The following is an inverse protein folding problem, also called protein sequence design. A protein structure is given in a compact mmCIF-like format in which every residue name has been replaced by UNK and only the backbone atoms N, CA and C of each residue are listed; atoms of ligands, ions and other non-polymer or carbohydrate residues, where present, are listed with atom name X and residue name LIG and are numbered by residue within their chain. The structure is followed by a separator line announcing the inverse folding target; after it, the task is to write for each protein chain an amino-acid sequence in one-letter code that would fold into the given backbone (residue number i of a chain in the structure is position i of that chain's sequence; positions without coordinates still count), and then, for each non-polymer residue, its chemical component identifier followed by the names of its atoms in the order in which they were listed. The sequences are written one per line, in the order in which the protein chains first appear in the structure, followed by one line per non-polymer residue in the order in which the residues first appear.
data_IF_824496773141
#
_entry.id   IF_824496773141
#
_cell.length_a   1.000
_cell.length_b   1.000
_cell.length_c   1.000
_cell.angle_alpha   90.00
_cell.angle_beta   90.00
_cell.angle_gamma   90.00
#
_symmetry.space_group_name_H-M   'P 1'
#
loop_
_entity.id
_entity.type
_entity.pdbx_description
1 polymer ?
#
# COMPACT_ATOMS: atom_id res chain seq x y z
N UNK A 1 22.16 -23.07 24.98
CA UNK A 1 21.82 -22.17 23.62
C UNK A 1 21.16 -21.20 24.18
N UNK A 2 21.34 -19.93 23.79
CA UNK A 2 20.07 -19.17 24.56
C UNK A 2 18.55 -19.63 23.83
N UNK A 3 17.45 -20.14 24.98
CA UNK A 3 16.04 -20.41 24.69
C UNK A 3 15.59 -18.91 24.69
N UNK A 4 16.10 -17.74 24.40
CA UNK A 4 15.17 -16.35 24.50
C UNK A 4 15.17 -16.15 22.79
N UNK A 5 15.63 -16.94 21.84
CA UNK A 5 15.90 -15.76 20.39
C UNK A 5 14.32 -16.52 19.97
N UNK A 6 13.34 -16.38 19.34
CA UNK A 6 12.36 -16.11 18.60
C UNK A 6 12.71 -16.98 17.45
N UNK A 7 12.18 -18.41 16.75
CA UNK A 7 11.95 -19.17 15.94
C UNK A 7 12.37 -18.16 14.82
N UNK A 8 11.37 -17.07 14.09
CA UNK A 8 11.82 -16.09 12.82
C UNK A 8 13.41 -15.85 13.38
N UNK A 9 14.06 -15.38 14.41
CA UNK A 9 15.11 -15.28 13.90
C UNK A 9 16.16 -16.42 13.99
N UNK A 10 16.37 -17.83 14.56
CA UNK A 10 16.65 -18.61 14.15
C UNK A 10 16.89 -18.99 12.95
N UNK A 11 15.56 -19.10 12.22
CA UNK A 11 15.79 -19.54 11.18
C UNK A 11 15.81 -18.68 9.94
N UNK A 12 16.40 -17.29 10.05
CA UNK A 12 16.83 -16.75 9.46
C UNK A 12 17.60 -17.35 8.12
N UNK A 13 17.15 -16.79 7.18
CA UNK A 13 18.06 -17.76 5.81
C UNK A 13 20.02 -16.44 5.73
N UNK A 14 20.87 -17.34 5.73
CA UNK A 14 21.77 -16.67 5.49
C UNK A 14 22.41 -16.57 4.10
N UNK A 15 21.62 -17.68 2.56
CA UNK A 15 21.80 -17.82 1.68
C UNK A 15 20.67 -18.07 0.90
N UNK A 16 20.29 -17.31 -0.29
CA UNK A 16 19.52 -17.34 -1.57
C UNK A 16 18.96 -19.14 -1.64
N UNK A 17 19.94 -19.82 -1.14
CA UNK A 17 19.64 -21.19 -1.80
C UNK A 17 18.35 -22.05 -0.48
N UNK A 18 19.25 -20.96 0.46
CA UNK A 18 18.06 -21.36 1.96
C UNK A 18 17.06 -19.93 2.11
N UNK A 19 16.70 -18.89 1.20
CA UNK A 19 15.94 -17.68 0.67
C UNK A 19 14.13 -18.74 0.64
N UNK A 20 13.01 -18.75 0.64
CA UNK A 20 11.85 -19.12 0.56
C UNK A 20 11.38 -18.48 -0.25
N UNK A 21 10.68 -18.90 -1.24
CA UNK A 21 9.49 -17.43 -2.17
C UNK A 21 10.41 -16.93 -2.73
N UNK A 22 9.78 -15.75 -3.61
CA UNK A 22 10.30 -14.87 -4.43
C UNK A 22 10.99 -14.96 -5.66
N UNK A 23 10.40 -16.29 -6.37
CA UNK A 23 11.45 -17.12 -7.34
C UNK A 23 11.80 -15.98 -8.21
N UNK A 24 10.63 -14.72 -8.80
CA UNK A 24 10.65 -13.86 -9.77
C UNK A 24 11.88 -12.89 -9.80
N UNK A 25 12.53 -12.70 -8.59
CA UNK A 25 13.86 -11.92 -7.93
C UNK A 25 15.12 -12.59 -7.48
N UNK A 26 14.88 -13.96 -6.87
CA UNK A 26 15.80 -14.68 -6.41
C UNK A 26 15.97 -15.93 -7.03
N UNK A 27 15.00 -16.77 -7.81
CA UNK A 27 15.17 -17.54 -8.82
C UNK A 27 16.13 -17.75 -9.94
N UNK A 28 16.67 -18.73 -10.77
CA UNK A 28 17.79 -18.74 -11.42
C UNK A 28 17.15 -17.51 -12.87
N UNK A 29 18.38 -16.69 -12.93
CA UNK A 29 18.34 -15.33 -13.90
C UNK A 29 17.09 -14.51 -13.03
N UNK A 30 16.70 -14.47 -12.35
CA UNK A 30 15.79 -13.50 -11.42
C UNK A 30 17.49 -12.47 -10.69
N UNK A 31 16.62 -11.32 -10.89
CA UNK A 31 17.25 -9.48 -10.87
C UNK A 31 18.27 -9.71 -10.11
N UNK A 32 17.79 -9.62 -8.59
CA UNK A 32 18.64 -10.35 -7.27
C UNK A 32 19.86 -10.86 -7.54
N UNK A 33 19.30 -12.27 -7.75
CA UNK A 33 20.57 -13.37 -7.83
C UNK A 33 21.42 -12.76 -8.95
N UNK A 34 21.29 -12.08 -10.09
CA UNK A 34 22.17 -11.87 -11.10
C UNK A 34 22.89 -10.42 -10.17
N UNK A 35 22.80 -10.12 -9.11
CA UNK A 35 23.36 -8.36 -8.47
C UNK A 35 24.46 -9.48 -7.56
N UNK A 36 24.16 -10.27 -6.93
CA UNK A 36 24.40 -11.20 -5.90
C UNK A 36 25.84 -12.07 -6.69
N UNK A 37 25.53 -12.45 -8.36
CA UNK A 37 26.51 -13.15 -8.94
C UNK A 37 27.55 -12.58 -9.34
N UNK A 38 27.23 -10.95 -9.63
CA UNK A 38 27.84 -10.01 -10.32
C UNK A 38 28.64 -9.48 -10.07
N UNK A 39 28.61 -9.22 -8.57
CA UNK A 39 28.55 -8.42 -6.85
C UNK A 39 28.53 -6.99 -7.44
N UNK A 40 27.62 -6.92 -8.17
CA UNK A 40 26.78 -5.53 -8.63
C UNK A 40 26.18 -4.91 -8.06
N UNK A 41 25.87 -4.26 -7.50
CA UNK A 41 24.28 -3.84 -6.45
C UNK A 41 24.22 -2.54 -6.77
N UNK A 42 22.93 -2.28 -7.47
CA UNK A 42 22.55 -0.74 -7.62
C UNK A 42 21.51 -0.49 -6.38
N UNK A 43 21.24 0.55 -6.44
CA UNK A 43 20.09 0.90 -5.34
C UNK A 43 18.95 1.04 -5.85
N UNK A 44 18.40 0.13 -5.14
CA UNK A 44 16.58 -0.36 -5.04
C UNK A 44 15.58 0.04 -3.92
N UNK A 45 14.56 -0.42 -4.43
CA UNK A 45 13.68 -0.17 -3.26
C UNK A 45 12.24 -2.02 -3.07
N UNK A 46 12.29 -2.28 -2.16
CA UNK A 46 11.66 -3.43 -1.87
C UNK A 46 10.60 -3.47 -1.44
N UNK A 47 9.84 -3.57 -1.78
CA UNK A 47 8.16 -3.07 -1.78
C UNK A 47 6.95 -4.45 -1.71
N UNK A 48 6.37 -4.18 -0.34
CA UNK A 48 5.67 -5.79 -0.75
C UNK A 48 4.97 -5.95 0.82
N UNK A 49 4.39 -7.24 1.52
CA UNK A 49 3.27 -6.99 2.47
C UNK A 49 4.63 -7.24 4.30
N UNK A 50 4.32 -7.37 4.95
CA UNK A 50 5.12 -7.79 6.10
C UNK A 50 5.44 -8.93 6.01
N UNK A 51 6.63 -9.59 6.70
CA UNK A 51 6.95 -10.91 6.75
C UNK A 51 7.85 -11.79 5.35
N UNK A 52 7.38 -10.88 3.86
CA UNK A 52 7.97 -11.74 3.28
C UNK A 52 9.33 -11.78 2.66
N UNK A 53 10.44 -11.29 3.63
CA UNK A 53 11.51 -11.49 3.81
C UNK A 53 12.37 -10.49 3.21
N UNK A 54 12.18 -9.36 3.12
CA UNK A 54 12.20 -7.98 2.62
C UNK A 54 13.88 -7.82 3.25
N UNK A 55 13.93 -7.62 4.70
CA UNK A 55 14.97 -7.60 5.85
C UNK A 55 16.29 -8.61 5.41
N UNK A 56 15.45 -10.04 5.84
CA UNK A 56 16.48 -11.07 4.86
C UNK A 56 17.05 -10.71 3.89
N UNK A 57 16.27 -10.29 2.59
CA UNK A 57 17.28 -10.96 1.62
C UNK A 57 18.34 -9.61 1.26
N UNK A 58 17.93 -8.42 2.26
CA UNK A 58 19.05 -7.10 1.96
C UNK A 58 20.31 -7.82 2.76
N UNK A 59 20.22 -8.43 3.81
CA UNK A 59 21.51 -9.39 4.90
C UNK A 59 21.92 -10.07 3.91
N UNK A 60 21.29 -10.90 2.96
CA UNK A 60 22.10 -12.35 2.24
C UNK A 60 22.82 -11.42 1.60
N UNK A 61 22.03 -10.45 0.51
CA UNK A 61 22.82 -9.66 -0.24
C UNK A 61 24.01 -8.94 0.20
N UNK A 62 23.94 -8.20 1.15
CA UNK A 62 25.27 -7.55 2.14
C UNK A 62 26.56 -9.08 2.09
N UNK A 63 25.90 -9.82 2.68
CA UNK A 63 27.14 -10.94 3.03
C UNK A 63 27.57 -11.76 1.93
N UNK A 64 26.89 -12.23 0.78
CA UNK A 64 27.34 -12.25 -0.73
C UNK A 64 28.57 -11.00 -1.38
N UNK A 65 28.19 -10.00 -1.04
CA UNK A 65 29.28 -9.60 -1.73
C UNK A 65 29.93 -8.55 -1.09
N UNK A 66 30.23 -9.45 0.75
CA UNK A 66 31.66 -8.77 1.42
C UNK A 66 31.55 -6.86 1.71
N UNK A 67 30.75 -6.43 1.15
CA UNK A 67 30.87 -5.25 1.05
C UNK A 67 30.29 -4.16 2.39
N UNK A 68 30.56 -3.48 3.56
CA UNK A 68 29.73 -2.76 4.72
C UNK A 68 28.68 -2.65 4.45
N UNK A 69 28.06 -2.94 6.04
CA UNK A 69 26.70 -3.06 5.20
C UNK A 69 25.98 -2.26 6.99
N UNK A 70 25.36 -1.36 6.97
CA UNK A 70 24.75 0.01 7.86
C UNK A 70 23.05 -0.31 7.65
N UNK A 71 22.83 -0.53 8.96
CA UNK A 71 21.11 -0.40 9.23
C UNK A 71 20.47 0.71 9.95
N UNK A 72 19.41 1.53 9.28
CA UNK A 72 18.94 2.28 9.41
C UNK A 72 17.09 2.01 10.21
N UNK A 73 16.85 1.75 10.91
CA UNK A 73 15.27 2.35 11.30
C UNK A 73 14.15 2.96 11.01
N UNK A 74 14.09 3.44 9.88
CA UNK A 74 13.09 4.87 9.89
C UNK A 74 11.89 4.96 10.94
N UNK A 75 11.89 4.10 12.03
CA UNK A 75 10.74 3.95 12.91
C UNK A 75 11.39 4.70 14.24
N UNK A 76 13.02 4.53 14.49
CA UNK A 76 13.88 5.23 15.52
C UNK A 76 14.63 6.22 15.30
N UNK A 77 15.43 5.91 14.14
CA UNK A 77 16.46 7.09 13.51
C UNK A 77 15.68 8.44 13.03
N UNK A 78 16.57 9.48 13.50
CA UNK A 78 16.46 10.65 13.21
C UNK A 78 17.26 11.49 12.18
N UNK A 79 17.50 12.89 11.84
CA UNK A 79 18.51 13.58 10.31
C UNK A 79 19.50 13.60 11.07
N UNK A 80 19.55 13.01 12.35
CA UNK A 80 20.79 13.33 12.73
C UNK A 80 21.68 11.97 12.81
N UNK A 81 21.42 10.54 13.08
CA UNK A 81 21.36 9.32 12.76
C UNK A 81 21.92 9.11 11.26
N UNK A 82 21.00 9.35 10.48
CA UNK A 82 21.22 9.49 8.84
C UNK A 82 22.58 10.10 8.80
N UNK A 83 22.47 11.71 9.48
CA UNK A 83 24.20 11.94 8.51
C UNK A 83 25.12 11.13 9.03
N UNK A 84 25.13 10.59 10.67
CA UNK A 84 26.00 10.17 11.27
C UNK A 84 26.87 8.66 10.29
N UNK A 85 25.73 7.98 10.23
CA UNK A 85 25.92 6.81 8.85
C UNK A 85 26.50 7.30 7.75
N UNK A 86 25.79 8.06 6.87
CA UNK A 86 26.64 8.34 5.64
C UNK A 86 27.95 9.09 5.97
N UNK A 87 28.13 10.14 7.09
CA UNK A 87 30.02 9.99 6.90
C UNK A 87 30.74 9.10 7.11
N UNK A 88 30.28 7.97 8.33
CA UNK A 88 30.84 6.90 8.10
C UNK A 88 31.21 6.02 7.05
N UNK A 89 30.05 5.84 5.95
CA UNK A 89 29.86 5.35 4.49
C UNK A 89 31.44 6.00 3.99
N UNK A 90 30.91 7.35 3.54
CA UNK A 90 32.19 8.09 2.94
C UNK A 90 33.48 7.59 3.39
N UNK A 91 33.80 7.97 4.63
CA UNK A 91 35.11 7.25 5.42
C UNK A 91 35.77 5.81 5.01
N UNK A 92 34.42 5.20 4.36
CA UNK A 92 34.80 3.89 4.52
C UNK A 92 34.80 3.68 2.91
N UNK A 93 34.43 4.42 1.95
CA UNK A 93 34.33 4.56 0.72
C UNK A 93 35.55 4.96 0.25
N UNK A 94 35.78 6.02 1.21
CA UNK A 94 37.16 6.92 0.58
C UNK A 94 38.54 5.95 1.01
N UNK A 95 38.44 5.39 1.87
CA UNK A 95 39.68 4.69 2.36
C UNK A 95 40.86 3.64 1.43
N UNK A 96 41.42 4.07 1.86
CA UNK A 96 42.78 2.99 1.10
C UNK A 96 43.14 1.22 1.15
N UNK A 97 41.55 1.50 1.63
CA UNK A 97 41.51 -0.33 2.38
C UNK A 97 39.73 -0.68 1.65
N UNK A 98 39.59 0.83 0.89
CA UNK A 98 37.84 -0.07 0.23
C UNK A 98 37.35 -1.09 -0.39
N UNK A 99 36.62 -1.92 0.62
CA UNK A 99 35.87 -3.16 0.27
C UNK A 99 34.87 -3.00 -0.71
N UNK A 100 34.79 -1.53 -1.21
CA UNK A 100 33.89 -1.00 -2.67
C UNK A 100 32.61 -0.72 -1.64
N UNK A 101 31.47 0.23 -2.09
CA UNK A 101 30.83 0.88 -1.83
C UNK A 101 29.99 0.46 -0.67
N UNK A 102 29.59 1.02 0.34
CA UNK A 102 28.80 0.47 1.59
C UNK A 102 27.45 0.42 0.94
N UNK A 103 26.56 -0.40 1.80
CA UNK A 103 25.20 -0.84 1.67
C UNK A 103 24.53 -0.19 2.44
N UNK A 104 23.78 0.92 2.50
CA UNK A 104 22.76 1.31 3.45
C UNK A 104 21.38 0.95 3.54
N UNK A 105 20.92 0.12 3.97
CA UNK A 105 19.51 -0.80 4.74
C UNK A 105 18.68 0.36 5.21
N UNK A 106 17.51 0.48 4.63
CA UNK A 106 16.45 1.32 5.55
C UNK A 106 15.45 0.22 6.09
N UNK A 107 14.78 0.11 6.62
CA UNK A 107 13.56 -0.60 6.78
C UNK A 107 12.36 0.69 7.14
N UNK A 108 11.93 0.34 6.36
CA UNK A 108 10.39 1.06 6.57
C UNK A 108 10.63 2.70 6.18
N UNK A 109 11.43 2.67 5.18
CA UNK A 109 11.94 4.04 4.75
C UNK A 109 10.55 5.19 4.32
N UNK A 110 9.33 4.32 3.83
CA UNK A 110 7.91 5.22 3.99
C UNK A 110 8.01 6.47 5.35
N UNK A 111 8.54 5.58 6.22
CA UNK A 111 7.92 6.90 8.03
C UNK A 111 8.99 7.76 8.19
N UNK A 112 10.22 7.65 7.21
CA UNK A 112 11.22 9.26 6.61
C UNK A 112 10.33 10.19 6.20
N UNK A 113 10.48 11.20 7.04
CA UNK A 113 10.31 12.73 6.40
C UNK A 113 10.50 13.02 4.74
N UNK A 114 10.41 14.03 4.50
CA UNK A 114 11.04 14.22 2.98
C UNK A 114 12.46 14.96 3.46
N UNK A 115 12.74 15.78 4.28
CA UNK A 115 14.16 16.11 4.40
C UNK A 115 15.36 15.27 5.23
N UNK A 116 14.41 14.09 6.16
CA UNK A 116 15.38 12.71 6.04
C UNK A 116 15.61 11.93 4.77
N UNK A 117 14.68 11.70 3.55
CA UNK A 117 14.77 11.07 2.48
C UNK A 117 15.97 11.92 1.30
N UNK A 118 15.62 13.60 1.58
CA UNK A 118 16.48 14.33 0.66
C UNK A 118 18.03 14.14 1.36
N UNK A 119 17.99 14.04 2.68
CA UNK A 119 19.85 13.53 3.07
C UNK A 119 20.23 12.70 2.41
N UNK A 120 19.65 11.59 2.12
CA UNK A 120 19.89 10.56 1.34
C UNK A 120 20.38 10.54 -0.20
N UNK A 121 19.30 11.93 -0.53
CA UNK A 121 19.35 11.94 -2.29
C UNK A 121 21.05 12.01 -2.53
N UNK A 122 21.91 13.51 -2.28
CA UNK A 122 22.92 12.89 -2.41
C UNK A 122 24.14 12.10 -2.05
N UNK A 123 23.89 11.23 -1.58
CA UNK A 123 24.87 10.24 -1.44
C UNK A 123 24.46 8.62 -2.01
N UNK A 124 23.11 8.87 -2.58
CA UNK A 124 22.96 8.08 -3.53
C UNK A 124 23.73 8.55 -5.24
N UNK A 125 23.32 9.45 -5.14
CA UNK A 125 24.16 10.54 -6.73
C UNK A 125 25.54 10.39 -6.42
N UNK A 126 26.62 11.18 -5.46
CA UNK A 126 27.52 10.48 -5.78
C UNK A 126 28.04 9.32 -5.60
N UNK A 127 27.07 8.00 -5.24
CA UNK A 127 27.96 7.03 -5.02
C UNK A 127 28.61 6.61 -3.72
N UNK A 128 28.17 7.31 -2.67
CA UNK A 128 28.64 7.05 -1.63
C UNK A 128 27.93 5.95 -0.79
N UNK A 129 27.40 5.64 -1.10
CA UNK A 129 26.44 4.73 -0.64
C UNK A 129 25.19 3.65 -1.75
N UNK A 130 25.03 2.29 -1.48
CA UNK A 130 23.78 1.85 -2.53
C UNK A 130 23.03 1.91 -1.37
N UNK A 131 22.07 2.34 -1.47
CA UNK A 131 20.40 2.74 -0.75
C UNK A 131 19.74 1.40 -1.12
N UNK A 132 19.47 0.44 -0.15
CA UNK A 132 18.38 -0.54 -0.04
C UNK A 132 17.03 0.05 0.70
N UNK A 133 16.24 0.29 0.09
CA UNK A 133 15.00 0.93 1.12
C UNK A 133 14.05 -0.13 1.21
N UNK A 134 13.17 -0.51 2.59
CA UNK A 134 12.40 -1.74 2.52
C UNK A 134 11.00 -0.92 2.85
N UNK A 135 10.38 -1.11 2.51
CA UNK A 135 8.65 -0.74 2.62
C UNK A 135 7.77 -1.15 2.45
N UNK A 136 6.47 -1.47 3.28
CA UNK A 136 5.16 -2.67 3.30
C UNK A 136 3.97 -1.14 2.81
N UNK A 137 4.25 0.07 2.73
CA UNK A 137 3.59 1.03 1.53
C UNK A 137 3.71 1.39 0.23
N UNK A 138 2.96 1.62 -0.29
CA UNK A 138 3.32 2.17 -1.94
C UNK A 138 4.15 3.27 -2.17
N UNK A 139 5.79 2.66 -2.53
CA UNK A 139 6.56 4.09 -2.83
C UNK A 139 6.54 4.98 -3.49
N UNK A 140 5.36 4.62 -4.48
CA UNK A 140 4.70 5.70 -5.30
C UNK A 140 4.15 7.01 -4.72
N UNK A 141 3.66 6.95 -3.43
CA UNK A 141 3.19 8.12 -2.32
C UNK A 141 4.11 8.46 -1.88
N UNK A 142 5.06 7.50 -0.99
CA UNK A 142 5.68 7.73 -0.07
C UNK A 142 7.22 7.95 0.18
N UNK A 143 7.45 7.59 -0.91
CA UNK A 143 9.11 7.95 -1.54
C UNK A 143 9.28 9.27 -2.12
N UNK A 144 10.39 10.29 -2.22
CA UNK A 144 10.07 10.88 -2.93
C UNK A 144 10.77 10.62 -4.16
N UNK A 145 10.29 11.58 -5.51
CA UNK A 145 10.22 11.28 -6.92
C UNK A 145 11.76 11.14 -7.68
N UNK A 146 12.68 12.19 -6.90
CA UNK A 146 14.16 11.98 -6.91
C UNK A 146 14.73 10.73 -6.14
N UNK A 147 14.37 10.22 -5.79
CA UNK A 147 15.11 8.80 -4.78
C UNK A 147 14.43 7.85 -5.90
N UNK A 148 13.21 8.10 -6.19
CA UNK A 148 12.79 6.80 -6.89
C UNK A 148 13.40 6.67 -8.79
N UNK A 149 13.54 8.15 -9.16
CA UNK A 149 14.34 7.85 -10.37
C UNK A 149 15.80 7.42 -10.37
N UNK A 150 16.24 6.98 -9.27
CA UNK A 150 17.63 6.45 -8.69
C UNK A 150 17.60 5.15 -8.23
N UNK A 151 16.60 4.54 -7.45
CA UNK A 151 16.38 3.08 -6.81
C UNK A 151 15.50 2.65 -7.78
N UNK A 152 15.35 1.71 -8.35
CA UNK A 152 14.30 0.50 -8.70
C UNK A 152 13.22 0.34 -7.97
N UNK A 153 12.25 -0.04 -8.28
CA UNK A 153 11.58 -0.84 -7.26
C UNK A 153 10.86 -2.39 -7.05
N UNK A 154 11.71 -3.13 -6.32
CA UNK A 154 11.43 -4.40 -6.37
C UNK A 154 9.88 -5.22 -5.83
N UNK A 155 9.18 -6.05 -6.42
CA UNK A 155 7.55 -6.08 -5.56
C UNK A 155 8.01 -7.49 -5.06
N UNK A 156 8.14 -7.41 -3.54
CA UNK A 156 7.65 -8.98 -2.89
C UNK A 156 6.28 -8.93 -2.68
N UNK A 157 6.01 -10.29 -2.99
CA UNK A 157 4.51 -11.43 -3.12
C UNK A 157 4.43 -11.73 -2.12
N UNK A 158 3.00 -12.07 -0.90
CA UNK A 158 2.61 -12.75 -0.24
C UNK A 158 3.60 -14.20 -0.24
N UNK A 159 4.01 -14.97 0.48
CA UNK A 159 4.20 -16.40 0.45
C UNK A 159 3.14 -17.27 0.62
N UNK A 160 3.26 -18.16 -1.03
CA UNK A 160 2.06 -18.98 -1.80
C UNK A 160 2.26 -20.01 -0.28
N UNK A 161 0.83 -20.87 -0.28
CA UNK A 161 0.68 -22.25 0.12
C UNK A 161 2.06 -22.99 0.35
N UNK A 162 2.66 -23.38 -1.01
CA UNK A 162 4.38 -24.17 -1.24
C UNK A 162 4.54 -23.72 0.10
N UNK A 163 5.14 -22.54 -0.35
CA UNK A 163 6.38 -21.38 0.37
C UNK A 163 5.99 -22.08 2.08
N UNK A 164 4.96 -21.33 2.18
CA UNK A 164 4.54 -21.96 3.68
C UNK A 164 4.82 -23.19 4.16
N UNK A 165 4.44 -23.93 3.45
CA UNK A 165 4.56 -25.32 3.47
C UNK A 165 6.23 -26.02 3.38
N UNK A 166 7.01 -25.25 2.95
CA UNK A 166 8.47 -25.88 2.72
C UNK A 166 8.59 -25.12 4.07
N UNK A 167 8.49 -23.61 3.92
CA UNK A 167 9.05 -23.09 5.32
C UNK A 167 8.80 -24.10 7.07
N UNK A 168 7.44 -25.03 7.12
CA UNK A 168 7.04 -24.99 7.90
C UNK A 168 8.04 -27.03 8.14
N UNK A 169 7.87 -26.62 6.85
CA UNK A 169 9.09 -28.51 7.12
C UNK A 169 10.14 -28.60 7.36
N UNK A 170 10.56 -27.05 7.02
CA UNK A 170 12.12 -26.77 7.01
C UNK A 170 12.00 -26.58 8.67
N UNK A 171 11.19 -25.76 9.19
CA UNK A 171 11.57 -25.31 11.11
C UNK A 171 11.30 -26.36 11.55
N UNK A 172 10.57 -27.24 11.08
CA UNK A 172 10.34 -28.89 12.58
C UNK A 172 11.67 -29.51 12.12
N UNK A 173 12.46 -29.74 10.73
CA UNK A 173 13.54 -30.74 10.59
C UNK A 173 14.74 -29.84 11.17
N UNK A 174 14.89 -28.24 11.21
CA UNK A 174 16.35 -27.94 11.13
C UNK A 174 16.58 -27.02 12.14
N UNK A 175 15.70 -26.32 12.93
CA UNK A 175 15.59 -26.08 14.59
C UNK A 175 16.22 -26.76 15.39
N UNK A 176 16.73 -26.77 16.14
CA UNK A 176 17.51 -27.00 17.38
C UNK A 176 16.57 -27.71 18.27
N UNK A 177 15.42 -26.67 18.58
CA UNK A 177 14.37 -26.64 19.65
C UNK A 177 13.30 -27.83 19.15
N UNK A 178 13.06 -27.60 17.74
CA UNK A 178 11.59 -28.76 17.46
C UNK A 178 12.16 -29.68 16.54
N UNK A 179 13.32 -29.72 16.13
CA UNK A 179 13.51 -31.33 16.03
C UNK A 179 13.98 -32.22 16.75
N UNK A 180 13.86 -32.31 18.14
CA UNK A 180 14.21 -32.85 19.60
C UNK A 180 12.75 -33.30 19.39
N UNK A 181 11.47 -32.42 19.37
CA UNK A 181 9.94 -32.50 19.69
C UNK A 181 9.55 -33.74 18.62
N UNK A 182 8.51 -34.50 19.33
CA UNK A 182 7.63 -35.37 18.16
C UNK A 182 6.71 -34.52 18.31
N UNK A 183 6.46 -33.95 16.79
CA UNK A 183 5.61 -33.09 15.87
C UNK A 183 4.50 -34.04 15.03
N UNK A 184 3.36 -33.54 15.94
CA UNK A 184 2.23 -34.37 14.58
C UNK A 184 1.23 -33.24 13.95
N UNK A 185 1.28 -33.63 12.68
CA UNK A 185 0.74 -32.87 11.49
C UNK A 185 -0.47 -33.13 11.31
N UNK A 186 -1.71 -32.95 11.96
CA UNK A 186 -3.25 -33.32 12.04
C UNK A 186 -4.13 -31.83 11.15
N UNK A 187 -3.65 -30.80 10.70
CA UNK A 187 -4.40 -30.15 10.60
C UNK A 187 -3.60 -29.11 10.25
N UNK A 188 -3.45 -28.13 8.43
CA UNK A 188 -2.52 -27.29 8.59
C UNK A 188 -3.57 -25.52 8.05
N UNK A 189 -4.65 -26.24 8.23
CA UNK A 189 -5.38 -24.95 7.15
C UNK A 189 -5.46 -23.67 8.33
N UNK A 190 -5.68 -24.09 9.26
CA UNK A 190 -5.31 -22.51 10.52
C UNK A 190 -4.35 -22.22 10.02
N UNK A 191 -3.05 -22.66 10.41
CA UNK A 191 -1.85 -22.57 10.79
C UNK A 191 -1.30 -21.33 9.10
N UNK A 192 -1.58 -22.22 8.09
CA UNK A 192 -1.69 -21.19 6.44
C UNK A 192 -2.24 -20.04 6.60
N UNK A 193 -3.64 -20.22 6.97
CA UNK A 193 -4.87 -19.37 7.15
C UNK A 193 -4.09 -17.74 8.04
N UNK A 194 -4.32 -18.06 8.98
CA UNK A 194 -3.14 -17.03 10.07
C UNK A 194 -1.56 -16.78 9.90
N UNK A 195 -1.37 -17.62 8.74
CA UNK A 195 0.12 -16.84 8.65
C UNK A 195 -0.20 -15.93 7.58
N UNK A 196 -1.39 -16.27 6.69
CA UNK A 196 -1.66 -15.38 5.54
C UNK A 196 -0.02 -14.85 4.50
N UNK A 197 0.48 -15.46 4.04
CA UNK A 197 1.77 -15.17 3.45
C UNK A 197 2.50 -14.57 4.15
N UNK A 198 2.65 -14.61 5.07
CA UNK A 198 4.03 -13.93 6.11
C UNK A 198 4.36 -15.05 6.90
N UNK A 199 6.09 -15.26 6.61
CA UNK A 199 6.70 -16.61 7.23
C UNK A 199 6.96 -16.21 8.76
N UNK A 200 6.76 -14.77 9.08
CA UNK A 200 7.57 -14.55 10.55
C UNK A 200 6.17 -14.95 11.79
N UNK A 201 4.90 -14.91 11.12
CA UNK A 201 3.62 -15.02 11.67
C UNK A 201 3.52 -16.94 11.48
N UNK A 202 3.87 -17.44 10.60
CA UNK A 202 3.94 -18.67 10.60
C UNK A 202 4.53 -19.27 11.35
N UNK A 203 6.11 -18.91 11.69
CA UNK A 203 7.10 -19.28 13.19
C UNK A 203 6.58 -18.81 14.37
N UNK A 204 6.80 -17.81 14.39
CA UNK A 204 5.82 -17.25 15.51
C UNK A 204 4.51 -18.37 16.13
N UNK A 205 3.89 -19.08 15.15
CA UNK A 205 2.41 -19.76 15.69
C UNK A 205 3.23 -20.80 16.45
N UNK A 206 4.20 -21.67 15.04
CA UNK A 206 5.00 -22.75 15.84
C UNK A 206 5.68 -22.33 17.18
N UNK A 207 6.47 -21.45 17.36
CA UNK A 207 6.93 -21.22 18.58
C UNK A 207 6.09 -21.22 20.00
N UNK A 208 4.96 -20.54 19.61
CA UNK A 208 3.77 -20.50 20.29
C UNK A 208 3.05 -21.76 20.97
N UNK A 209 2.77 -23.04 20.17
CA UNK A 209 2.73 -24.15 19.98
C UNK A 209 3.75 -24.72 20.94
N UNK A 210 5.22 -24.73 20.53
CA UNK A 210 6.30 -25.42 21.12
C UNK A 210 6.17 -24.66 22.33
N UNK A 211 5.69 -23.86 22.95
CA UNK A 211 6.08 -22.95 24.32
C UNK A 211 4.70 -23.45 25.59
N UNK A 212 3.70 -23.73 24.71
CA UNK A 212 2.91 -23.89 25.00
C UNK A 212 2.43 -25.68 25.44
N UNK A 213 3.27 -26.22 25.01
CA UNK A 213 3.22 -27.79 24.79
C UNK A 213 4.13 -28.67 25.71
N UNK A 214 4.05 -29.38 26.80
CA UNK A 214 4.56 -29.26 28.07
C UNK A 214 6.15 -30.71 27.50
N UNK A 215 7.11 -30.37 27.86
CA UNK A 215 7.95 -31.00 27.17
C UNK A 215 8.16 -32.74 26.80
N UNK A 216 7.56 -33.44 27.61
CA UNK A 216 7.59 -34.77 27.41
C UNK A 216 5.80 -35.27 26.83
N UNK A 217 5.10 -33.89 26.08
CA UNK A 217 3.65 -34.19 25.07
C UNK A 217 4.83 -33.80 23.85
N UNK A 218 3.65 -34.81 22.84
CA UNK A 218 3.84 -34.34 21.00
C UNK A 218 3.16 -33.06 20.98
N UNK A 219 3.88 -32.06 20.11
CA UNK A 219 3.60 -30.54 19.66
C UNK A 219 2.40 -31.10 18.41
N UNK A 220 1.29 -31.05 18.84
CA UNK A 220 0.02 -31.51 17.79
C UNK A 220 -0.45 -30.53 17.05
N UNK A 221 -0.09 -30.11 15.58
CA UNK A 221 -0.60 -29.34 15.05
C UNK A 221 -1.83 -29.63 13.84
N UNK A 222 -2.80 -28.62 14.72
CA UNK A 222 -4.02 -29.07 14.25
C UNK A 222 -4.94 -27.63 14.39
N UNK A 223 -6.11 -27.40 13.72
CA UNK A 223 -6.60 -26.07 13.86
C UNK A 223 -7.36 -25.25 15.10
N UNK A 224 -7.46 -26.96 15.81
CA UNK A 224 -7.69 -26.78 17.26
C UNK A 224 -7.13 -26.02 18.17
N UNK A 225 -5.53 -26.62 18.52
CA UNK A 225 -4.39 -25.77 19.01
C UNK A 225 -3.94 -24.62 18.40
N UNK A 226 -3.54 -24.74 17.29
CA UNK A 226 -3.63 -23.38 16.67
C UNK A 226 -4.47 -22.01 17.37
N UNK A 227 -5.69 -22.34 16.78
CA UNK A 227 -6.99 -21.07 16.90
C UNK A 227 -6.41 -20.89 18.74
N UNK A 228 -6.44 -22.21 19.37
CA UNK A 228 -6.57 -22.03 20.74
C UNK A 228 -4.93 -21.43 21.50
N UNK A 229 -3.76 -21.51 20.84
CA UNK A 229 -2.56 -20.69 21.02
C UNK A 229 -2.46 -19.57 20.52
N UNK A 230 -3.41 -18.78 19.67
CA UNK A 230 -3.83 -16.88 19.45
C UNK A 230 -4.62 -16.88 20.08
N UNK A 231 -5.39 -17.71 21.30
CA UNK A 231 -6.66 -16.95 22.08
C UNK A 231 -7.71 -16.56 20.73
N UNK A 232 -7.63 -17.19 19.81
CA UNK A 232 -8.48 -16.85 18.85
C UNK A 232 -9.44 -18.02 18.27
N UNK A 233 -11.22 -17.55 18.10
CA UNK A 233 -12.32 -18.36 17.53
C UNK A 233 -11.80 -18.75 16.41
N UNK A 234 -12.13 -20.27 15.73
CA UNK A 234 -11.76 -20.04 14.57
C UNK A 234 -13.17 -19.54 13.55
N UNK A 235 -14.34 -18.94 14.37
CA UNK A 235 -14.93 -17.95 13.76
C UNK A 235 -14.63 -16.72 13.51
N UNK A 236 -12.88 -16.31 14.24
CA UNK A 236 -12.72 -14.96 13.99
C UNK A 236 -12.35 -14.79 12.42
N UNK A 237 -12.66 -13.65 12.11
CA UNK A 237 -11.90 -12.97 10.65
C UNK A 237 -10.60 -12.72 10.79
N UNK A 238 -9.99 -13.48 9.48
CA UNK A 238 -8.95 -13.63 9.32
C UNK A 238 -8.63 -12.33 8.64
N UNK A 239 -8.06 -10.95 9.27
CA UNK A 239 -7.41 -9.77 8.80
C UNK A 239 -7.00 -9.54 7.69
N UNK A 240 -6.10 -10.72 6.81
CA UNK A 240 -5.43 -10.79 5.95
C UNK A 240 -5.69 -11.62 5.03
N UNK A 241 -6.20 -12.35 4.91
CA UNK A 241 -7.05 -14.02 4.24
C UNK A 241 -8.28 -13.86 3.11
N UNK A 242 -8.26 -14.79 2.32
CA UNK A 242 -9.43 -14.35 1.26
C UNK A 242 -10.71 -14.39 1.73
N UNK A 243 -11.15 -15.08 2.79
CA UNK A 243 -12.64 -14.58 4.04
C UNK A 243 -12.50 -12.52 4.51
N UNK A 244 -10.84 -12.17 4.31
CA UNK A 244 -11.13 -10.66 4.75
C UNK A 244 -11.90 -9.66 3.43
N UNK A 245 -11.16 -9.81 2.35
CA UNK A 245 -11.70 -10.14 1.18
C UNK A 245 -12.77 -9.88 0.55
N UNK A 246 -13.49 -11.32 0.66
CA UNK A 246 -14.71 -11.50 0.75
C UNK A 246 -15.97 -10.86 1.39
N UNK A 247 -15.79 -10.75 2.60
CA UNK A 247 -16.35 -10.10 3.30
C UNK A 247 -17.25 -8.32 2.96
N UNK A 248 -15.27 -7.59 2.88
CA UNK A 248 -15.36 -6.52 2.46
C UNK A 248 -16.09 -6.64 1.17
N UNK A 249 -15.47 -7.46 0.00
CA UNK A 249 -16.79 -7.35 -1.00
C UNK A 249 -18.05 -7.30 -1.32
N UNK A 250 -18.01 -8.16 -0.22
CA UNK A 250 -20.06 -8.28 0.47
C UNK A 250 -20.96 -7.14 0.59
N UNK A 251 -19.72 -6.65 1.64
CA UNK A 251 -19.96 -5.71 2.28
C UNK A 251 -20.51 -4.26 0.96
N UNK A 252 -19.10 -3.75 0.54
CA UNK A 252 -19.52 -2.72 -0.61
C UNK A 252 -20.62 -2.91 -1.65
N UNK A 253 -20.50 -4.15 -2.20
CA UNK A 253 -21.75 -4.58 -2.90
C UNK A 253 -22.86 -4.74 -2.45
N UNK A 254 -23.04 -4.69 -1.16
CA UNK A 254 -24.47 -4.73 -0.31
C UNK A 254 -24.66 -3.37 -0.19
N UNK A 255 -23.66 -2.37 0.14
CA UNK A 255 -24.20 -0.68 -0.14
C UNK A 255 -24.49 -0.30 -1.90
N UNK A 256 -23.66 -0.82 -2.32
CA UNK A 256 -23.98 -0.53 -3.77
C UNK A 256 -25.18 -1.01 -4.60
N UNK A 257 -25.20 -2.26 -3.95
CA UNK A 257 -26.66 -2.65 -4.31
C UNK A 257 -28.10 -2.54 -3.57
N UNK A 258 -27.81 -1.31 -3.03
CA UNK A 258 -28.74 -0.92 -2.04
C UNK A 258 -29.97 -1.74 -1.28
N UNK A 259 -29.07 -2.38 -0.35
CA UNK A 259 -29.60 -3.16 0.41
C UNK A 259 -28.57 -3.24 1.96
N UNK A 260 -29.15 -2.64 2.94
CA UNK A 260 -29.30 -1.87 3.65
C UNK A 260 -29.17 -2.84 5.06
N UNK A 261 -29.78 -4.03 4.91
CA UNK A 261 -29.78 -5.05 5.90
C UNK A 261 -28.41 -5.98 5.93
N UNK A 262 -28.05 -6.58 4.67
CA UNK A 262 -27.31 -7.30 4.08
C UNK A 262 -25.71 -6.10 4.30
N UNK A 263 -25.88 -4.88 3.89
CA UNK A 263 -24.64 -4.24 4.53
C UNK A 263 -24.37 -4.25 6.08
N UNK A 264 -25.22 -4.07 6.64
CA UNK A 264 -25.27 -3.94 8.08
C UNK A 264 -25.15 -5.66 8.32
N UNK A 265 -25.17 -6.42 7.99
CA UNK A 265 -24.78 -7.29 8.28
C UNK A 265 -23.13 -7.45 8.18
N UNK A 266 -22.52 -7.64 7.08
CA UNK A 266 -21.76 -7.67 6.74
C UNK A 266 -20.90 -7.03 7.61
N UNK A 267 -21.30 -5.94 7.74
CA UNK A 267 -20.44 -4.92 8.68
C UNK A 267 -20.08 -5.54 10.41
N UNK A 268 -21.37 -5.66 10.73
CA UNK A 268 -21.09 -6.77 12.01
C UNK A 268 -20.16 -7.86 11.94
N UNK A 269 -20.62 -8.47 10.81
CA UNK A 269 -18.77 -9.47 10.50
C UNK A 269 -17.89 -9.06 10.76
N UNK A 270 -17.26 -7.40 9.89
CA UNK A 270 -16.41 -7.16 10.41
C UNK A 270 -15.77 -6.70 11.65
N UNK A 271 -17.43 -6.28 12.39
CA UNK A 271 -16.71 -5.31 13.90
C UNK A 271 -16.81 -6.70 14.65
N UNK A 272 -17.29 -8.02 14.78
CA UNK A 272 -16.56 -9.17 15.15
C UNK A 272 -15.75 -9.87 15.20
N UNK A 273 -15.38 -9.49 13.79
CA UNK A 273 -14.09 -9.90 13.36
C UNK A 273 -12.67 -9.40 14.11
N UNK A 274 -13.41 -8.10 14.56
CA UNK A 274 -11.58 -7.28 15.02
C UNK A 274 -11.13 -6.55 13.78
N UNK A 275 -12.08 -5.95 12.54
CA UNK A 275 -11.46 -5.14 11.70
C UNK A 275 -10.93 -3.91 12.17
N UNK A 276 -10.20 -3.49 11.91
CA UNK A 276 -9.26 -2.02 11.74
C UNK A 276 -11.10 -0.69 11.63
N UNK A 277 -11.25 -0.36 12.41
CA UNK A 277 -12.82 0.81 12.22
C UNK A 277 -11.99 2.02 11.63
N UNK A 278 -11.31 2.49 11.27
CA UNK A 278 -10.70 2.87 10.47
C UNK A 278 -10.34 2.74 8.65
N UNK A 279 -10.02 1.55 8.91
CA UNK A 279 -10.33 0.88 7.64
C UNK A 279 -11.52 0.58 7.18
N UNK A 280 -13.18 0.24 7.82
CA UNK A 280 -14.19 -0.15 7.29
C UNK A 280 -14.30 1.73 7.33
N UNK A 281 -14.39 2.44 8.02
CA UNK A 281 -14.46 3.78 7.35
C UNK A 281 -13.73 4.71 6.35
N UNK A 282 -12.70 3.99 6.00
CA UNK A 282 -12.39 4.40 4.45
C UNK A 282 -12.71 4.54 3.56
N UNK A 283 -13.51 2.48 4.09
CA UNK A 283 -14.24 2.04 2.29
C UNK A 283 -15.58 2.89 2.30
N UNK A 284 -16.21 3.57 2.99
CA UNK A 284 -17.35 3.85 2.99
C UNK A 284 -16.84 5.35 2.91
N UNK A 285 -16.24 5.81 3.09
CA UNK A 285 -15.59 7.23 2.21
C UNK A 285 -15.71 7.18 0.65
N UNK A 286 -14.63 5.65 0.23
CA UNK A 286 -14.59 5.61 -0.80
C UNK A 286 -15.92 5.51 -1.88
N UNK A 287 -16.92 4.30 -1.26
CA UNK A 287 -18.05 3.91 -1.88
C UNK A 287 -19.01 5.22 -1.58
N UNK A 288 -19.07 6.57 -1.15
CA UNK A 288 -19.84 7.86 -1.09
C UNK A 288 -19.07 8.53 -2.05
N UNK A 289 -18.00 8.24 -2.68
CA UNK A 289 -17.73 9.42 -3.52
C UNK A 289 -17.85 8.30 -5.06
N UNK A 290 -17.76 7.07 -5.17
CA UNK A 290 -17.41 6.22 -6.22
C UNK A 290 -19.32 6.34 -6.86
N UNK A 291 -20.09 5.02 -5.75
CA UNK A 291 -21.37 5.02 -5.73
C UNK A 291 -22.51 5.61 -5.77
N UNK A 292 -21.96 7.12 -4.83
CA UNK A 292 -23.40 7.56 -4.65
C UNK A 292 -22.71 8.91 -5.34
N UNK A 293 -22.01 9.40 -5.37
CA UNK A 293 -21.22 10.60 -6.09
C UNK A 293 -22.21 11.42 -5.96
N UNK A 294 -22.20 12.03 -7.45
CA UNK A 294 -23.00 13.64 -7.30
C UNK A 294 -25.22 13.58 -7.38
N UNK A 295 -25.12 12.10 -7.53
CA UNK A 295 -26.74 11.46 -6.95
C UNK A 295 -27.21 12.14 -5.46
N UNK A 296 -26.46 12.59 -4.47
CA UNK A 296 -26.54 12.67 -3.18
C UNK A 296 -24.99 13.19 -2.45
N UNK A 297 -24.52 14.43 -2.66
CA UNK A 297 -23.10 15.28 -2.42
C UNK A 297 -23.58 15.20 -0.88
N UNK A 298 -23.94 15.05 0.60
CA UNK A 298 -24.00 14.51 1.27
C UNK A 298 -23.49 13.10 1.80
N UNK A 299 -23.47 12.57 1.27
CA UNK A 299 -22.92 11.22 1.03
C UNK A 299 -21.57 10.95 1.56
N UNK A 300 -20.98 11.49 0.86
CA UNK A 300 -19.31 12.16 0.75
C UNK A 300 -19.12 13.02 2.45
N UNK A 301 -19.66 14.16 2.63
CA UNK A 301 -19.84 14.62 3.90
C UNK A 301 -20.04 14.07 4.85
N UNK A 302 -21.17 12.79 5.07
CA UNK A 302 -21.36 12.18 6.41
C UNK A 302 -20.17 11.08 5.97
N UNK A 303 -19.55 10.18 5.49
CA UNK A 303 -18.82 9.65 5.39
C UNK A 303 -17.28 9.76 5.71
N UNK A 304 -17.26 11.09 5.72
CA UNK A 304 -16.25 12.05 6.12
C UNK A 304 -16.25 12.31 7.67
N UNK A 305 -17.27 12.79 7.97
CA UNK A 305 -17.73 13.16 9.16
C UNK A 305 -17.47 11.61 10.18
N UNK A 306 -18.11 10.52 9.68
CA UNK A 306 -18.16 9.09 10.31
C UNK A 306 -16.87 8.84 10.33
N UNK A 307 -15.60 8.83 9.55
CA UNK A 307 -14.42 8.78 9.74
C UNK A 307 -13.88 9.30 10.90
N UNK A 308 -13.95 10.71 10.90
CA UNK A 308 -13.38 11.89 11.99
C UNK A 308 -13.87 11.22 13.51
N UNK A 309 -15.35 11.20 13.34
CA UNK A 309 -15.76 10.62 14.92
C UNK A 309 -15.57 9.67 15.16
N UNK A 310 -15.28 8.36 14.28
CA UNK A 310 -14.55 7.23 14.81
C UNK A 310 -13.78 7.38 15.54
N UNK A 311 -12.38 7.80 14.94
CA UNK A 311 -10.70 8.54 15.27
C UNK A 311 -11.43 8.78 16.29
N UNK A 312 -12.19 9.89 16.86
CA UNK A 312 -12.20 10.19 18.20
C UNK A 312 -12.70 9.36 19.37
N UNK A 313 -13.85 8.56 19.34
CA UNK A 313 -14.73 7.68 20.08
C UNK A 313 -14.21 6.24 19.85
N UNK A 314 -13.53 5.64 18.94
CA UNK A 314 -12.71 4.24 19.05
C UNK A 314 -14.23 3.12 19.13
N UNK A 315 -13.72 1.96 19.75
CA UNK A 315 -14.88 1.00 19.77
C UNK A 315 -15.21 1.14 21.43
N UNK A 316 -16.22 0.81 21.77
CA UNK A 316 -17.29 -0.17 21.26
C UNK A 316 -18.14 0.81 20.04
N UNK A 317 -18.29 1.88 20.58
CA UNK A 317 -19.22 2.65 20.51
C UNK A 317 -19.70 3.11 18.49
N UNK A 318 -18.19 3.44 18.58
CA UNK A 318 -17.94 3.44 16.99
C UNK A 318 -18.83 2.45 15.97
N UNK A 319 -19.23 1.42 16.50
CA UNK A 319 -19.76 0.45 15.49
C UNK A 319 -21.38 1.38 15.47
N UNK A 320 -21.99 2.31 16.28
CA UNK A 320 -23.13 2.63 16.08
C UNK A 320 -23.07 4.15 14.77
N UNK A 321 -21.84 4.54 14.50
CA UNK A 321 -21.70 5.34 13.99
C UNK A 321 -21.58 4.95 12.12
N UNK A 322 -20.83 3.91 12.13
CA UNK A 322 -20.53 3.11 11.13
C UNK A 322 -21.72 2.75 10.31
N UNK A 323 -22.94 2.11 11.78
CA UNK A 323 -24.07 1.41 11.13
C UNK A 323 -25.08 2.67 9.91
N UNK A 324 -24.74 3.72 10.57
CA UNK A 324 -25.70 4.77 10.88
C UNK A 324 -24.93 5.22 9.12
N UNK A 325 -23.55 5.33 9.02
CA UNK A 325 -23.07 5.94 7.60
C UNK A 325 -23.41 4.79 6.74
N UNK A 326 -23.56 3.34 7.04
CA UNK A 326 -23.90 2.38 6.26
C UNK A 326 -25.04 2.29 5.71
N UNK A 327 -26.26 2.43 6.24
CA UNK A 327 -27.64 2.61 6.18
C UNK A 327 -27.93 3.77 5.52
N UNK A 328 -27.17 5.17 5.79
CA UNK A 328 -27.44 6.32 4.49
C UNK A 328 -27.13 6.32 3.11
N UNK A 329 -25.64 5.55 3.18
CA UNK A 329 -24.95 5.16 1.74
C UNK A 329 -26.04 4.30 0.86
N UNK A 330 -26.32 3.07 1.71
CA UNK A 330 -27.29 1.60 1.36
C UNK A 330 -28.49 2.45 0.16
N UNK A 331 -29.13 2.96 1.48
CA UNK A 331 -30.31 3.76 0.88
C UNK A 331 -30.42 5.22 0.11
N UNK A 332 -29.13 5.54 -0.33
CA UNK A 332 -29.25 6.73 -0.70
C UNK A 332 -29.16 6.28 -2.58
N UNK A 333 -29.66 7.11 -3.22
CA UNK A 333 -29.47 7.13 -4.81
C UNK A 333 -28.16 6.82 -5.71
N UNK A 334 -28.23 6.04 -6.28
CA UNK A 334 -26.28 5.86 -6.48
C UNK A 334 -26.29 6.65 -8.16
N UNK A 335 -24.93 7.02 -8.00
CA UNK A 335 -24.44 7.33 -9.33
C UNK A 335 -22.67 6.91 -9.47
N UNK A 336 -22.23 6.45 -10.78
CA UNK A 336 -20.95 6.80 -10.63
C UNK A 336 -20.25 7.45 -11.62
N UNK A 337 -20.87 8.26 -12.36
CA UNK A 337 -21.33 9.20 -13.31
C UNK A 337 -19.54 10.33 -12.87
N UNK A 338 -19.66 11.03 -11.50
CA UNK A 338 -17.91 11.41 -11.78
C UNK A 338 -16.93 10.31 -11.66
N UNK A 339 -16.74 9.31 -11.32
CA UNK A 339 -15.83 8.32 -11.31
C UNK A 339 -15.47 7.80 -12.74
N UNK A 340 -16.77 7.62 -13.99
CA UNK A 340 -16.45 7.18 -15.30
C UNK A 340 -15.87 8.55 -15.55
N UNK A 341 -16.21 9.79 -15.26
CA UNK A 341 -15.83 11.20 -15.85
C UNK A 341 -14.39 10.68 -15.93
N UNK A 342 -13.63 11.00 -14.61
CA UNK A 342 -12.35 11.05 -14.74
C UNK A 342 -11.52 9.83 -15.03
N UNK A 343 -12.04 8.23 -15.14
CA UNK A 343 -11.79 7.25 -16.06
C UNK A 343 -11.35 7.52 -17.44
N UNK A 344 -12.30 8.18 -17.92
CA UNK A 344 -12.30 8.73 -19.62
C UNK A 344 -11.47 9.64 -19.64
N UNK A 345 -11.11 10.48 -18.90
CA UNK A 345 -10.61 11.54 -19.27
C UNK A 345 -8.93 11.15 -18.96
N UNK A 346 -8.48 10.45 -17.98
CA UNK A 346 -7.63 9.54 -17.70
C UNK A 346 -7.19 8.79 -19.19
N UNK A 347 -7.71 7.95 -19.94
CA UNK A 347 -7.72 6.89 -21.02
C UNK A 347 -7.00 7.67 -21.69
N UNK A 348 -8.17 9.25 -22.13
CA UNK A 348 -7.57 9.77 -23.18
C UNK A 348 -6.15 10.72 -23.14
N UNK A 349 -5.77 11.00 -21.84
CA UNK A 349 -4.83 12.05 -21.54
C UNK A 349 -3.66 10.27 -21.70
N UNK A 350 -3.78 9.61 -21.56
CA UNK A 350 -2.77 7.95 -21.88
C UNK A 350 -2.96 7.83 -23.29
N UNK A 351 -3.57 8.23 -24.01
CA UNK A 351 -3.96 8.12 -25.51
C UNK A 351 -3.06 9.13 -26.25
N UNK A 352 -3.51 10.43 -26.08
CA UNK A 352 -3.04 11.42 -26.53
C UNK A 352 -1.59 12.34 -25.97
N UNK A 353 -1.45 11.65 -24.93
CA UNK A 353 0.23 12.71 -24.72
C UNK A 353 -0.12 14.27 -23.86
N UNK A 354 1.05 14.38 -23.72
CA UNK A 354 0.72 15.92 -22.61
C UNK A 354 0.14 17.27 -23.96
N UNK A 355 -1.23 16.99 -24.58
CA UNK A 355 -1.38 18.10 -25.16
C UNK A 355 -1.00 19.83 -24.51
N UNK A 356 -0.80 20.10 -25.80
CA UNK A 356 -0.73 21.58 -25.02
C UNK A 356 -1.27 22.42 -24.95
N UNK A 357 -1.41 22.96 -23.40
CA UNK A 357 -2.71 24.16 -22.70
C UNK A 357 -2.56 25.42 -23.73
N UNK A 358 -3.97 25.66 -24.30
CA UNK A 358 -4.42 26.60 -25.31
C UNK A 358 -3.84 27.94 -24.58
N UNK A 359 -3.36 28.96 -26.08
CA UNK A 359 -2.22 29.80 -25.27
C UNK A 359 -3.40 30.97 -24.29
N UNK A 360 -4.45 31.27 -24.80
CA UNK A 360 -5.13 32.34 -23.68
C UNK A 360 -5.57 31.48 -22.68
N UNK A 361 -5.79 30.55 -22.61
CA UNK A 361 -5.74 29.66 -21.30
C UNK A 361 -4.54 30.46 -20.06
N UNK A 362 -3.38 30.24 -20.68
CA UNK A 362 -2.18 31.03 -19.55
C UNK A 362 -2.22 31.57 -19.12
N UNK A 363 -1.41 31.84 -18.26
CA UNK A 363 -1.28 33.25 -17.24
C UNK A 363 0.03 33.89 -18.03
N UNK A 364 0.25 35.21 -18.04
CA UNK A 364 1.25 35.85 -18.39
C UNK A 364 1.54 36.67 -17.77
N UNK A 365 2.65 36.55 -16.51
CA UNK A 365 3.06 37.47 -15.39
C UNK A 365 4.00 38.37 -16.13
N UNK A 366 4.56 37.82 -17.43
CA UNK A 366 6.19 38.57 -17.48
C UNK A 366 5.74 38.97 -19.11
N UNK A 367 6.42 40.23 -19.43
CA UNK A 367 6.49 40.62 -20.64
C UNK A 367 6.70 39.70 -22.05
N UNK A 368 7.60 38.53 -21.69
CA UNK A 368 8.01 38.00 -22.82
C UNK A 368 6.94 36.91 -22.99
N UNK A 369 6.11 36.66 -21.66
CA UNK A 369 5.33 35.74 -21.69
C UNK A 369 3.50 36.43 -22.47
N UNK A 370 3.42 37.43 -22.30
CA UNK A 370 2.70 38.85 -23.29
C UNK A 370 3.38 38.94 -24.94
N UNK A 371 4.47 38.89 -25.08
CA UNK A 371 4.69 38.92 -26.59
C UNK A 371 4.80 37.66 -26.84
N UNK A 372 4.55 36.24 -26.33
CA UNK A 372 4.19 35.18 -26.64
C UNK A 372 2.75 35.07 -27.20
N UNK A 373 2.05 35.80 -26.45
CA UNK A 373 0.64 35.35 -26.54
C UNK A 373 -0.42 34.84 -25.70
N UNK A 374 0.33 34.76 -24.72
CA UNK A 374 -0.29 34.04 -23.37
C UNK A 374 -1.44 35.27 -23.04
N UNK A 375 -2.52 34.06 -22.75
CA UNK A 375 -3.40 35.23 -22.16
C UNK A 375 -4.32 36.30 -23.08
N UNK A 376 -4.25 35.92 -24.41
CA UNK A 376 -4.13 36.80 -25.43
C UNK A 376 -6.08 35.89 -26.07
N UNK A 377 -7.13 36.89 -25.81
CA UNK A 377 -8.48 36.25 -26.03
C UNK A 377 -8.87 35.91 -25.36
N UNK A 378 -8.56 35.89 -24.05
CA UNK A 378 -9.18 35.09 -22.64
C UNK A 378 -10.35 35.85 -22.60
N UNK A 379 -11.54 35.45 -22.55
CA UNK A 379 -12.88 36.14 -21.86
C UNK A 379 -13.29 35.77 -20.51
N UNK A 380 -13.11 36.55 -19.62
CA UNK A 380 -13.07 36.20 -18.04
C UNK A 380 -14.91 36.23 -18.22
N UNK A 381 -15.27 34.99 -17.76
CA UNK A 381 -16.47 34.24 -17.46
C UNK A 381 -17.64 35.30 -16.69
N UNK A 382 -16.95 35.89 -15.50
CA UNK A 382 -18.12 36.65 -14.59
C UNK A 382 -18.50 38.02 -15.34
N UNK A 383 -17.90 38.31 -16.34
CA UNK A 383 -17.94 39.59 -17.43
C UNK A 383 -19.44 39.29 -18.31
N UNK A 384 -19.58 38.01 -18.30
CA UNK A 384 -20.80 37.85 -19.19
C UNK A 384 -22.02 37.32 -18.69
N UNK A 385 -23.44 37.63 -19.25
CA UNK A 385 -24.60 36.77 -18.36
C UNK A 385 -24.74 35.38 -18.04
N UNK A 386 -24.76 34.96 -17.04
CA UNK A 386 -25.06 33.87 -15.93
C UNK A 386 -23.49 33.56 -15.82
N UNK A 387 -22.63 34.51 -15.68
CA UNK A 387 -21.33 34.23 -15.32
C UNK A 387 -20.71 32.63 -16.67
N UNK A 388 -21.32 32.79 -17.81
CA UNK A 388 -20.48 32.09 -19.04
C UNK A 388 -20.66 32.50 -20.27
N UNK A 389 -19.87 31.82 -20.67
CA UNK A 389 -19.05 32.61 -21.89
C UNK A 389 -18.48 31.32 -22.91
N UNK A 390 -18.61 31.07 -23.92
CA UNK A 390 -18.56 30.65 -25.36
C UNK A 390 -17.04 30.61 -25.30
N UNK A 391 -16.11 29.86 -25.00
CA UNK A 391 -14.77 29.67 -25.56
C UNK A 391 -14.04 28.20 -25.42
N UNK A 392 -13.31 27.65 -25.95
CA UNK A 392 -12.21 26.97 -25.94
C UNK A 392 -11.70 26.70 -24.84
N UNK A 393 -11.71 25.14 -23.60
CA UNK A 393 -11.23 24.99 -22.54
C UNK A 393 -10.34 23.76 -22.66
N UNK A 394 -10.78 23.12 -23.80
CA UNK A 394 -9.54 21.36 -23.91
C UNK A 394 -8.53 22.33 -25.08
N UNK A 395 -7.71 21.51 -24.96
CA UNK A 395 -6.49 21.47 -26.22
C UNK A 395 -7.32 21.28 -27.23
N UNK A 396 -5.97 21.42 -28.61
CA UNK A 396 -6.74 21.24 -29.66
C UNK A 396 -6.55 20.21 -29.76
N UNK A 397 -7.50 19.59 -30.88
CA UNK A 397 -8.13 17.97 -31.05
C UNK A 397 -9.07 17.49 -29.86
N UNK A 398 -9.30 18.03 -28.84
CA UNK A 398 -10.31 17.61 -27.86
C UNK A 398 -11.24 18.25 -27.62
N UNK A 399 -11.55 19.59 -29.21
CA UNK A 399 -12.91 20.49 -29.35
C UNK A 399 -14.00 19.41 -29.05
N UNK A 400 -15.56 19.93 -27.98
CA UNK A 400 -16.12 18.85 -27.96
C UNK A 400 -16.26 18.22 -26.97
N UNK A 401 -15.20 17.09 -27.12
CA UNK A 401 -15.18 15.95 -26.01
C UNK A 401 -16.04 16.58 -24.71
N UNK A 402 -17.04 15.01 -24.81
CA UNK A 402 -17.35 15.07 -23.10
C UNK A 402 -16.83 14.17 -22.19
N UNK A 403 -16.56 14.40 -21.15
CA UNK A 403 -15.85 13.37 -20.07
C UNK A 403 -17.12 12.86 -19.38
N UNK A 404 -17.92 14.05 -18.49
CA UNK A 404 -19.44 14.28 -17.52
C UNK A 404 -20.72 13.75 -18.34
N UNK A 405 -20.98 12.61 -17.95
CA UNK A 405 -22.84 12.82 -18.38
C UNK A 405 -23.49 12.37 -17.67
N UNK A 406 -24.32 12.91 -16.65
CA UNK A 406 -25.34 12.98 -16.20
C UNK A 406 -25.97 11.83 -16.56
N UNK A 407 -26.32 11.15 -15.15
CA UNK A 407 -27.20 9.87 -15.32
C UNK A 407 -28.46 10.10 -14.42
N UNK A 408 -29.35 9.42 -14.77
CA UNK A 408 -30.85 9.48 -14.60
C UNK A 408 -30.95 9.62 -13.07
N UNK A 409 -30.36 10.35 -11.74
CA UNK A 409 -30.81 10.98 -10.62
C UNK A 409 -31.62 12.38 -10.86
N UNK A 410 -31.98 12.94 -9.73
CA UNK A 410 -32.87 14.12 -9.54
C UNK A 410 -31.73 15.03 -9.50
N UNK A 411 -30.79 14.65 -9.10
CA UNK A 411 -29.59 15.95 -8.79
C UNK A 411 -28.52 16.18 -10.23
N UNK A 412 -28.12 15.10 -10.87
CA UNK A 412 -27.79 14.86 -11.82
C UNK A 412 -28.60 16.19 -13.36
N UNK A 413 -29.59 15.36 -13.22
CA UNK A 413 -30.65 15.96 -14.24
C UNK A 413 -30.80 18.01 -14.02
N UNK A 414 -30.79 18.02 -12.91
CA UNK A 414 -31.07 19.55 -12.61
C UNK A 414 -29.35 19.88 -12.73
N UNK A 415 -28.49 19.48 -12.81
CA UNK A 415 -26.95 20.17 -13.32
C UNK A 415 -27.41 20.17 -14.59
N UNK A 416 -27.98 18.67 -15.21
CA UNK A 416 -27.53 18.88 -16.62
C UNK A 416 -28.25 19.98 -17.24
N UNK A 417 -29.67 20.21 -16.56
CA UNK A 417 -30.42 21.13 -17.15
C UNK A 417 -29.94 22.59 -17.24
N UNK A 418 -29.37 22.42 -15.59
CA UNK A 418 -28.72 24.27 -15.65
C UNK A 418 -27.49 24.57 -17.11
N UNK A 419 -26.67 23.17 -17.35
CA UNK A 419 -25.68 23.42 -18.35
C UNK A 419 -26.51 23.74 -19.56
N UNK A 420 -27.70 22.92 -19.91
CA UNK A 420 -28.39 23.56 -21.34
C UNK A 420 -28.54 24.70 -21.40
N UNK A 421 -29.51 25.37 -20.12
CA UNK A 421 -30.18 26.77 -20.04
C UNK A 421 -28.83 27.83 -20.20
N UNK A 422 -27.34 27.75 -19.48
CA UNK A 422 -26.46 28.42 -19.90
C UNK A 422 -26.11 28.50 -21.03
N UNK A 423 -25.91 27.37 -21.60
CA UNK A 423 -25.05 26.82 -23.18
C UNK A 423 -25.95 27.98 -24.33
N UNK A 424 -27.14 27.64 -23.75
CA UNK A 424 -28.47 27.98 -24.90
C UNK A 424 -28.66 29.58 -24.69
N UNK A 425 -28.51 29.96 -23.50
CA UNK A 425 -28.61 31.80 -23.68
C UNK A 425 -27.04 32.56 -23.91
N UNK A 426 -26.43 31.84 -24.58
CA UNK A 426 -24.91 32.53 -25.25
C UNK A 426 -24.96 32.73 -26.06
N UNK A 427 -26.02 32.39 -27.41
CA UNK A 427 -26.57 32.53 -28.41
C UNK A 427 -27.05 34.08 -28.62
#
# INVERSE_FOLDING_TARGET
MNNNIPLAERLRPDSLDNYIGQKHLVGPGGIIRNMIESGRVNSFILWGPPGVGKTTLAHILAQNTGVPFHTLSAVTSGVKDVREVLNLCEKENSGLFSKGRPILFIDEIHRFNKSQQDSLLGAVERGVVTLIGATTENPSFEVIRPLLSRAQVYTLKPLEREDLMELYNRAISTDPILKEREIKSEGMEALMRFAGGDARKLLNILDLLEQSTPKDSPIVVNDENVCNSLQQNMAAYDKNGELHYDIISAFIKSVRGSDPDAAVYWLARMVEGGEDPAFIARRLVILAAEDIGLANPNALLLANATFDALNKIGWPEGRIILSECTIYLATSPKSNSAYLAIDKALETVRKTGNLPVPLHLRNAPTKLMKDLGYHEGYKYAHDYLNNYVDQQYLPDGLEGTRFWEALFNASEQKMSERMNVIRKGSI
#
